data_IF_607627884007
#
_entry.id   IF_607627884007
#
_cell.length_a   1.000
_cell.length_b   1.000
_cell.length_c   1.000
_cell.angle_alpha   90.00
_cell.angle_beta   90.00
_cell.angle_gamma   90.00
#
_symmetry.space_group_name_H-M   'P 1'
#
loop_
_entity.id
_entity.type
_entity.pdbx_description
1 polymer ?
#
# COMPACT_ATOMS: atom_id res chain seq x y z
N UNK A 1 -6.31 -17.17 28.92
CA UNK A 1 -7.24 -17.58 27.98
C UNK A 1 -7.21 -18.61 26.78
N UNK A 2 -7.16 -19.75 26.62
CA UNK A 2 -6.67 -20.56 25.55
C UNK A 2 -7.98 -20.79 24.43
N UNK A 3 -7.40 -20.20 23.11
CA UNK A 3 -8.55 -20.31 22.23
C UNK A 3 -8.36 -21.75 21.27
N UNK A 4 -9.43 -22.18 22.12
CA UNK A 4 -9.53 -23.94 21.19
C UNK A 4 -9.92 -23.52 20.17
N UNK A 5 -9.28 -24.13 18.76
CA UNK A 5 -9.56 -24.09 17.56
C UNK A 5 -10.86 -25.35 17.23
N UNK A 6 -11.96 -24.88 16.63
CA UNK A 6 -12.71 -26.48 16.16
C UNK A 6 -12.19 -26.87 14.66
N UNK A 7 -11.79 -28.39 14.57
CA UNK A 7 -11.79 -28.69 13.17
C UNK A 7 -12.67 -29.23 12.45
N UNK A 8 -12.48 -28.01 11.53
CA UNK A 8 -13.27 -28.56 10.34
C UNK A 8 -12.37 -29.13 9.37
N UNK A 9 -13.12 -30.79 8.50
CA UNK A 9 -12.04 -31.13 7.41
C UNK A 9 -12.13 -30.60 6.22
N UNK A 10 -11.29 -30.34 5.58
CA UNK A 10 -11.17 -29.63 4.22
C UNK A 10 -9.65 -30.55 3.34
N UNK A 11 -10.37 -30.97 2.30
CA UNK A 11 -9.29 -31.44 1.59
C UNK A 11 -8.01 -30.85 0.86
N UNK A 12 -7.09 -31.36 0.42
CA UNK A 12 -5.92 -30.29 -0.51
C UNK A 12 -5.44 -29.71 -1.22
N UNK A 13 -5.51 -28.35 -1.10
CA UNK A 13 -4.92 -27.79 -2.15
C UNK A 13 -3.70 -27.35 -1.93
N UNK A 14 -2.44 -27.70 -2.69
CA UNK A 14 -1.44 -27.45 -3.11
C UNK A 14 -1.16 -26.00 -2.83
N UNK A 15 -1.30 -25.01 -2.27
CA UNK A 15 -0.59 -23.43 -2.50
C UNK A 15 1.29 -23.44 -2.69
N UNK A 16 2.04 -22.66 -3.24
CA UNK A 16 3.25 -22.01 -3.32
C UNK A 16 3.82 -22.06 -2.24
N UNK A 17 4.49 -22.92 -1.43
CA UNK A 17 4.97 -22.13 -0.03
C UNK A 17 5.99 -20.98 -0.18
N UNK A 18 5.94 -19.80 0.04
CA UNK A 18 6.51 -18.46 0.31
C UNK A 18 7.27 -19.00 1.76
N UNK A 19 8.42 -19.02 2.14
CA UNK A 19 9.30 -19.19 2.78
C UNK A 19 8.53 -17.92 4.37
N UNK A 20 7.76 -17.94 5.41
CA UNK A 20 7.58 -17.11 5.94
C UNK A 20 8.58 -16.05 6.63
N UNK A 21 8.62 -14.82 6.48
CA UNK A 21 9.33 -13.91 7.08
C UNK A 21 9.07 -14.00 8.53
N UNK A 22 10.08 -13.26 9.29
CA UNK A 22 10.01 -13.14 10.34
C UNK A 22 8.54 -12.13 11.52
N UNK A 23 7.91 -12.34 10.43
CA UNK A 23 6.53 -11.23 11.36
C UNK A 23 5.60 -12.07 10.73
N UNK A 24 5.42 -13.29 10.15
CA UNK A 24 4.73 -14.27 9.59
C UNK A 24 3.67 -14.79 11.23
N UNK A 25 2.58 -14.68 11.09
CA UNK A 25 2.02 -15.43 12.06
C UNK A 25 1.61 -16.87 11.55
N UNK A 26 1.83 -16.92 10.05
CA UNK A 26 1.60 -18.96 10.29
C UNK A 26 2.08 -19.86 10.69
N UNK A 27 3.77 -19.61 11.47
CA UNK A 27 4.93 -20.11 11.96
C UNK A 27 4.31 -20.71 13.41
N UNK A 28 2.79 -19.71 14.37
CA UNK A 28 2.61 -19.84 15.49
C UNK A 28 1.49 -20.56 15.38
N UNK A 29 0.78 -19.77 14.31
CA UNK A 29 -0.78 -20.34 14.30
C UNK A 29 -1.06 -21.97 13.90
N UNK A 30 -0.18 -22.42 12.77
CA UNK A 30 0.11 -23.99 12.40
C UNK A 30 -0.14 -24.69 13.64
N UNK A 31 1.13 -24.76 14.65
CA UNK A 31 1.31 -25.61 15.63
C UNK A 31 0.12 -25.66 16.30
N UNK A 32 -0.20 -24.81 17.08
CA UNK A 32 -1.44 -24.50 17.81
C UNK A 32 -2.01 -25.06 17.54
N UNK A 33 -3.22 -24.47 15.91
CA UNK A 33 -4.63 -25.39 15.70
C UNK A 33 -4.25 -25.98 14.86
N UNK A 34 -3.44 -26.66 14.39
CA UNK A 34 -3.02 -27.93 13.15
C UNK A 34 -4.35 -27.63 12.23
N UNK A 35 -4.31 -25.92 11.51
CA UNK A 35 -4.88 -25.93 10.42
C UNK A 35 -3.73 -25.58 9.40
N UNK A 36 -4.06 -25.59 8.12
CA UNK A 36 -3.34 -25.82 6.88
C UNK A 36 -3.28 -24.07 6.66
N UNK A 37 -2.55 -23.13 6.80
CA UNK A 37 -2.84 -21.81 6.25
C UNK A 37 -2.47 -21.91 5.08
N UNK A 38 -3.28 -21.22 3.82
CA UNK A 38 -2.76 -20.99 2.39
C UNK A 38 -2.99 -19.30 2.37
N UNK A 39 -1.42 -18.86 2.10
CA UNK A 39 -1.16 -17.53 1.84
C UNK A 39 -1.60 -16.83 0.66
N UNK A 40 -2.45 -15.90 0.38
CA UNK A 40 -2.28 -14.87 -0.76
C UNK A 40 -2.26 -13.63 -0.71
N UNK A 41 -0.72 -13.02 -1.03
CA UNK A 41 -0.59 -11.78 -0.68
C UNK A 41 -0.71 -11.01 -1.88
N UNK A 42 -1.06 -10.07 -2.30
CA UNK A 42 -1.36 -8.72 -2.93
C UNK A 42 -1.70 -7.35 -2.54
N UNK A 43 -2.09 -6.65 -3.36
CA UNK A 43 -2.74 -5.48 -3.35
C UNK A 43 -4.14 -5.49 -2.37
N UNK A 44 -4.11 -4.54 -1.23
CA UNK A 44 -5.25 -4.66 -0.71
C UNK A 44 -6.58 -4.84 -1.54
N UNK A 45 -7.03 -3.26 -1.92
CA UNK A 45 -7.86 -2.95 -2.98
C UNK A 45 -8.17 -3.96 -3.96
N UNK A 46 -6.83 -4.75 -4.47
CA UNK A 46 -7.06 -5.61 -5.46
C UNK A 46 -7.55 -7.18 -5.09
N UNK A 47 -7.42 -7.53 -4.41
CA UNK A 47 -7.67 -8.34 -3.21
C UNK A 47 -9.12 -8.53 -2.88
N UNK A 48 -9.75 -7.25 -2.82
CA UNK A 48 -10.64 -7.38 -2.05
C UNK A 48 -11.79 -7.37 -3.39
N UNK A 49 -11.37 -6.51 -4.06
CA UNK A 49 -12.26 -6.51 -5.81
C UNK A 49 -12.16 -7.62 -6.15
N UNK A 50 -10.97 -8.63 -5.93
CA UNK A 50 -11.32 -9.87 -6.04
C UNK A 50 -12.18 -11.09 -5.41
N UNK A 51 -12.54 -10.74 -4.34
CA UNK A 51 -13.61 -11.21 -3.44
C UNK A 51 -14.55 -11.12 -3.95
N UNK A 52 -14.88 -9.53 -4.18
CA UNK A 52 -16.25 -9.06 -4.94
C UNK A 52 -16.80 -9.92 -6.42
N UNK A 53 -15.53 -9.77 -7.27
CA UNK A 53 -15.63 -10.73 -8.43
C UNK A 53 -15.87 -12.01 -8.13
N UNK A 54 -15.64 -12.98 -7.07
CA UNK A 54 -15.82 -14.37 -6.65
C UNK A 54 -14.56 -15.08 -7.53
N UNK A 55 -13.72 -14.13 -7.94
CA UNK A 55 -12.45 -15.01 -8.34
C UNK A 55 -11.59 -15.50 -7.23
N UNK A 56 -11.03 -14.52 -6.09
CA UNK A 56 -11.07 -14.83 -4.83
C UNK A 56 -11.48 -15.71 -4.15
N UNK A 57 -11.70 -16.70 -2.95
CA UNK A 57 -12.23 -16.91 -1.51
C UNK A 57 -11.17 -17.14 -0.67
N UNK A 58 -11.31 -16.09 0.48
CA UNK A 58 -10.74 -16.11 1.58
C UNK A 58 -11.78 -16.60 2.93
N UNK A 59 -10.91 -16.98 3.71
CA UNK A 59 -11.57 -17.23 5.59
C UNK A 59 -10.88 -16.10 5.81
N UNK A 60 -10.16 -15.68 5.61
CA UNK A 60 -9.54 -13.89 6.64
C UNK A 60 -8.96 -13.39 5.61
N UNK A 61 -9.81 -12.33 5.43
CA UNK A 61 -8.86 -11.16 4.31
C UNK A 61 -8.09 -9.75 5.54
N UNK A 62 -7.03 -9.95 5.48
CA UNK A 62 -6.40 -8.52 6.21
C UNK A 62 -5.80 -7.53 4.78
N UNK A 63 -5.97 -5.99 5.67
CA UNK A 63 -5.77 -5.16 4.82
C UNK A 63 -4.73 -4.16 5.00
N UNK A 64 -4.07 -3.60 4.45
CA UNK A 64 -3.30 -2.47 4.71
C UNK A 64 -3.95 -1.05 5.56
N UNK A 65 -5.35 -1.18 4.84
CA UNK A 65 -6.07 0.16 5.42
C UNK A 65 -7.55 -0.40 5.44
N UNK A 66 -8.08 -0.08 6.73
CA UNK A 66 -8.99 -0.03 7.20
C UNK A 66 -10.31 -0.17 7.20
N UNK A 67 -10.54 1.16 5.83
CA UNK A 67 -11.24 1.32 5.17
C UNK A 67 -11.62 0.34 3.80
N UNK A 68 -10.64 -0.19 3.43
CA UNK A 68 -10.93 -1.52 2.48
C UNK A 68 -11.92 -2.12 2.71
N UNK A 69 -11.73 -2.42 4.14
CA UNK A 69 -12.50 -3.63 4.73
C UNK A 69 -14.10 -3.32 5.07
N UNK A 70 -14.15 -1.89 4.77
CA UNK A 70 -15.49 -1.35 5.10
C UNK A 70 -15.98 -1.82 3.32
N UNK A 71 -15.66 -1.56 2.49
CA UNK A 71 -15.64 -2.00 0.80
C UNK A 71 -16.65 -3.37 0.73
N UNK A 72 -16.05 -4.54 1.84
CA UNK A 72 -16.76 -6.06 1.88
C UNK A 72 -18.06 -6.25 2.96
N UNK A 73 -18.33 -4.73 3.46
CA UNK A 73 -19.59 -5.07 4.29
C UNK A 73 -20.75 -4.56 4.15
N UNK A 74 -21.71 -4.75 4.39
CA UNK A 74 -23.36 -4.27 4.06
C UNK A 74 -23.65 -5.14 3.00
N UNK A 75 -25.07 -5.21 2.49
CA UNK A 75 -25.95 -5.77 1.21
C UNK A 75 -25.11 -4.99 -0.03
N UNK A 76 -24.87 -3.70 0.31
CA UNK A 76 -24.42 -3.09 -0.98
C UNK A 76 -23.51 -3.35 -1.77
N UNK A 77 -22.18 -4.21 -0.73
CA UNK A 77 -20.89 -4.41 -0.89
C UNK A 77 -20.83 -6.41 -0.79
N UNK A 78 -22.14 -6.62 -1.08
CA UNK A 78 -22.37 -7.96 -0.85
C UNK A 78 -22.10 -8.97 0.18
N UNK A 79 -22.16 -8.28 1.10
CA UNK A 79 -21.89 -8.82 2.70
C UNK A 79 -21.45 -9.96 2.66
N UNK A 80 -19.53 -9.66 2.25
CA UNK A 80 -18.92 -10.74 2.59
C UNK A 80 -18.06 -10.81 3.62
N UNK A 81 -18.05 -9.72 4.30
CA UNK A 81 -17.94 -9.81 5.70
C UNK A 81 -18.86 -8.72 6.96
N UNK A 82 -19.08 -9.40 7.87
CA UNK A 82 -20.04 -8.74 8.88
C UNK A 82 -19.40 -8.07 10.19
N UNK A 83 -17.79 -7.65 10.39
CA UNK A 83 -17.47 -6.86 11.03
C UNK A 83 -15.74 -7.08 10.81
N UNK A 84 -15.27 -6.05 11.00
CA UNK A 84 -13.85 -5.70 10.85
C UNK A 84 -13.12 -5.45 12.58
N UNK A 85 -11.68 -5.27 12.19
CA UNK A 85 -11.24 -4.74 13.33
C UNK A 85 -9.69 -4.28 13.16
N UNK A 86 -9.22 -3.33 14.02
CA UNK A 86 -7.84 -2.88 13.83
C UNK A 86 -6.99 -2.72 14.94
N UNK A 87 -5.98 -3.58 14.23
CA UNK A 87 -5.09 -4.17 15.07
C UNK A 87 -3.33 -3.88 15.18
N UNK A 88 -2.90 -3.32 14.04
CA UNK A 88 -1.82 -2.88 13.74
C UNK A 88 -2.15 -1.37 13.45
N UNK A 89 -0.64 -0.70 13.12
CA UNK A 89 -0.21 0.43 12.36
C UNK A 89 0.77 0.72 11.70
N UNK A 90 0.97 1.45 10.88
CA UNK A 90 2.33 1.21 10.15
C UNK A 90 2.82 3.00 9.65
N UNK A 91 3.96 2.75 9.63
CA UNK A 91 4.38 3.78 8.73
C UNK A 91 4.92 4.22 7.15
N UNK A 92 4.37 4.94 6.42
CA UNK A 92 5.65 5.34 5.60
C UNK A 92 6.72 5.93 6.09
N UNK A 93 7.57 5.43 5.01
CA UNK A 93 9.22 5.51 5.04
C UNK A 93 9.61 5.34 3.79
N UNK A 94 10.53 5.99 3.47
CA UNK A 94 11.88 5.90 1.90
C UNK A 94 12.56 4.72 2.43
N UNK A 95 12.49 3.52 1.36
CA UNK A 95 13.28 2.84 1.53
C UNK A 95 14.34 2.62 0.78
N UNK A 96 15.20 1.82 0.98
CA UNK A 96 16.21 1.77 -0.59
C UNK A 96 17.33 1.05 -0.21
N UNK A 97 18.31 0.51 -1.13
CA UNK A 97 19.10 -0.02 -1.09
C UNK A 97 20.69 0.55 -0.62
N UNK A 98 21.61 -0.41 -0.62
CA UNK A 98 23.14 -0.11 -0.58
C UNK A 98 23.69 -0.06 -2.05
N UNK A 99 22.62 -0.51 -3.45
CA UNK A 99 22.71 -0.75 -4.28
C UNK A 99 22.75 0.18 -5.60
N UNK A 100 21.81 1.67 -4.61
CA UNK A 100 21.53 3.03 -5.84
C UNK A 100 22.78 3.64 -5.83
N UNK A 101 23.06 4.58 -7.26
CA UNK A 101 24.01 5.30 -7.65
C UNK A 101 23.68 6.71 -6.29
N UNK A 102 22.91 6.70 -5.91
CA UNK A 102 22.46 8.04 -5.19
C UNK A 102 22.35 7.44 -3.48
N UNK A 103 23.16 6.23 -2.99
CA UNK A 103 23.00 6.29 -1.99
C UNK A 103 23.91 6.74 -0.76
N UNK A 104 25.32 7.37 -1.07
CA UNK A 104 25.68 8.26 -0.04
C UNK A 104 25.05 9.10 0.22
N UNK A 105 23.62 9.69 -0.65
CA UNK A 105 23.01 11.09 -0.56
C UNK A 105 22.11 10.82 0.58
N UNK A 106 21.72 9.50 0.29
CA UNK A 106 20.68 9.16 0.66
C UNK A 106 20.62 8.66 2.17
N UNK A 107 21.77 7.96 2.49
CA UNK A 107 22.74 8.25 3.65
C UNK A 107 22.59 9.85 4.33
N UNK A 108 23.27 10.75 3.85
CA UNK A 108 23.60 11.67 4.55
C UNK A 108 22.03 12.48 4.80
N UNK A 109 20.70 12.03 3.69
CA UNK A 109 19.75 12.64 4.17
C UNK A 109 18.66 11.55 4.87
N UNK A 110 19.15 10.49 5.42
CA UNK A 110 18.88 9.53 6.66
C UNK A 110 19.54 10.07 7.75
N UNK A 111 20.21 10.68 7.86
CA UNK A 111 21.23 10.73 9.11
C UNK A 111 20.95 12.84 9.12
N UNK A 112 19.93 13.47 8.19
CA UNK A 112 19.29 14.51 8.73
C UNK A 112 20.33 15.52 8.00
N UNK A 113 21.39 14.71 7.17
CA UNK A 113 22.45 16.15 7.01
C UNK A 113 22.08 17.11 5.54
N UNK A 114 21.11 16.60 5.16
CA UNK A 114 20.75 16.80 3.90
C UNK A 114 19.01 16.67 3.87
N UNK A 115 18.33 17.60 3.41
CA UNK A 115 16.87 17.32 2.85
C UNK A 115 16.75 15.88 1.97
N UNK A 116 15.64 15.39 2.68
CA UNK A 116 15.87 13.92 1.57
C UNK A 116 15.14 14.25 0.20
N UNK A 117 13.70 15.36 0.23
CA UNK A 117 12.79 15.54 -0.96
C UNK A 117 14.17 16.39 -1.81
N UNK A 118 15.20 16.95 -1.74
CA UNK A 118 16.67 16.92 -2.77
C UNK A 118 17.23 15.97 -2.94
N UNK A 119 17.16 14.71 -2.28
CA UNK A 119 18.13 13.40 -2.84
C UNK A 119 17.20 13.08 -4.29
N UNK A 120 15.94 13.36 -3.93
CA UNK A 120 14.63 11.72 -4.50
C UNK A 120 14.21 12.93 -6.05
N UNK A 121 14.82 14.55 -5.93
CA UNK A 121 14.50 15.11 -6.88
C UNK A 121 15.32 15.58 -7.87
N UNK A 122 16.57 14.38 -7.57
CA UNK A 122 17.65 15.18 -8.47
C UNK A 122 17.46 14.03 -9.76
N UNK A 123 18.39 15.13 -11.07
CA UNK A 123 18.34 14.27 -12.02
C UNK A 123 18.86 12.97 -12.57
N UNK A 124 17.48 11.99 -12.81
CA UNK A 124 17.60 10.59 -13.16
C UNK A 124 17.69 9.88 -12.01
N UNK A 125 17.28 10.39 -10.76
CA UNK A 125 16.57 9.88 -9.67
C UNK A 125 15.54 8.63 -9.82
N UNK A 126 15.36 7.59 -9.73
CA UNK A 126 14.15 7.17 -10.08
C UNK A 126 13.39 6.61 -8.87
N UNK A 127 12.27 6.71 -8.43
CA UNK A 127 11.22 6.80 -7.37
C UNK A 127 10.62 6.25 -7.76
N UNK A 128 10.03 4.39 -6.76
CA UNK A 128 8.74 3.39 -6.90
C UNK A 128 7.97 3.88 -5.50
N UNK A 129 6.64 3.50 -6.44
CA UNK A 129 5.46 2.87 -5.15
C UNK A 129 5.09 2.24 -5.94
N UNK A 130 3.59 1.45 -5.14
CA UNK A 130 2.83 0.86 -5.98
C UNK A 130 1.50 1.17 -6.69
N UNK A 131 0.95 1.00 -7.38
CA UNK A 131 -0.02 1.70 -7.90
C UNK A 131 -1.29 1.84 -7.20
N UNK A 132 -1.93 3.00 -7.12
CA UNK A 132 -2.57 3.97 -6.23
C UNK A 132 -3.67 3.25 -6.17
N UNK A 133 -4.48 2.29 -7.46
CA UNK A 133 -6.24 2.38 -7.54
C UNK A 133 -6.01 0.65 -7.19
N UNK A 134 -4.84 0.28 -6.49
CA UNK A 134 -5.27 -1.40 -5.84
C UNK A 134 -3.94 -1.19 -4.75
N UNK A 135 -3.41 -0.56 -4.46
CA UNK A 135 -2.94 -0.47 -3.22
C UNK A 135 -2.98 0.45 -2.66
N UNK A 136 -3.11 0.93 -0.77
CA UNK A 136 -2.50 1.12 0.07
C UNK A 136 -1.50 2.13 0.14
N UNK A 137 -0.23 1.56 -0.13
CA UNK A 137 0.88 2.14 -0.13
C UNK A 137 0.74 2.48 -1.05
N UNK A 138 0.58 3.05 -2.44
CA UNK A 138 0.04 3.58 -3.32
C UNK A 138 0.07 4.87 -3.33
N UNK A 139 -1.33 4.78 -3.10
CA UNK A 139 -2.05 6.26 -2.58
C UNK A 139 -1.55 6.63 -1.34
N UNK A 140 -1.48 5.93 -0.29
CA UNK A 140 -0.14 6.60 0.85
C UNK A 140 0.89 7.53 0.10
N UNK A 141 1.69 6.78 -0.93
CA UNK A 141 2.65 7.37 -1.18
C UNK A 141 2.46 8.99 -2.19
N UNK A 142 0.94 8.90 -2.51
CA UNK A 142 0.66 10.50 -2.77
C UNK A 142 0.02 11.31 -2.13
N UNK A 143 -0.51 10.54 -0.69
CA UNK A 143 -0.60 12.03 0.36
C UNK A 143 0.35 12.10 0.99
N UNK A 144 1.85 11.49 1.35
CA UNK A 144 2.90 11.75 1.54
C UNK A 144 3.76 13.00 1.01
N UNK A 145 3.60 12.62 -0.02
CA UNK A 145 3.83 13.85 -1.14
C UNK A 145 3.23 15.24 -1.15
N UNK A 146 1.78 14.82 -1.22
CA UNK A 146 1.57 16.31 -0.96
C UNK A 146 1.38 16.84 0.47
N UNK A 147 1.36 16.13 1.26
CA UNK A 147 1.54 16.74 2.82
C UNK A 147 3.07 17.39 3.10
N UNK A 148 4.25 16.79 2.40
CA UNK A 148 5.23 17.11 2.19
C UNK A 148 5.37 18.56 2.13
N UNK A 149 4.58 18.82 0.71
CA UNK A 149 4.55 19.92 -0.20
C UNK A 149 4.07 20.86 0.66
N UNK A 150 3.02 20.76 1.83
CA UNK A 150 2.38 21.93 2.47
C UNK A 150 3.39 21.82 4.11
N UNK A 151 3.85 20.77 4.47
CA UNK A 151 5.23 21.04 5.69
C UNK A 151 6.13 21.86 5.43
N UNK A 152 6.39 21.32 4.16
CA UNK A 152 8.05 22.07 3.77
C UNK A 152 7.83 23.39 3.15
N UNK A 153 6.48 23.37 2.93
CA UNK A 153 5.95 25.00 2.43
C UNK A 153 6.71 25.08 0.76
N UNK A 154 7.36 23.79 -0.01
CA UNK A 154 7.27 24.28 -1.09
C UNK A 154 6.35 23.87 -2.35
N UNK A 155 5.74 24.56 -2.53
CA UNK A 155 4.83 24.46 -3.90
C UNK A 155 5.73 23.53 -5.13
N UNK A 156 4.63 22.91 -5.55
CA UNK A 156 4.86 21.79 -6.38
C UNK A 156 5.61 20.56 -6.57
N UNK A 157 6.13 20.36 -5.00
CA UNK A 157 6.51 19.59 -4.62
C UNK A 157 6.48 17.96 -4.60
N UNK A 158 4.62 17.65 -4.69
CA UNK A 158 4.44 16.74 -4.84
C UNK A 158 4.68 16.26 -6.42
N UNK A 159 4.47 17.05 -7.59
CA UNK A 159 4.37 16.91 -8.72
C UNK A 159 6.06 16.67 -9.17
N UNK A 160 7.06 17.98 -8.45
CA UNK A 160 8.02 17.30 -8.79
C UNK A 160 8.84 15.60 -8.42
N UNK A 161 8.02 15.07 -6.79
CA UNK A 161 8.33 14.01 -6.65
C UNK A 161 7.36 13.15 -7.32
N UNK A 162 6.47 13.16 -8.09
CA UNK A 162 5.31 12.02 -8.37
C UNK A 162 5.24 11.96 -9.46
N UNK A 163 4.86 13.34 -10.23
CA UNK A 163 4.54 14.01 -11.15
C UNK A 163 2.94 13.40 -11.34
N UNK A 164 2.61 12.76 -12.16
CA UNK A 164 0.87 12.90 -12.18
C UNK A 164 0.30 11.51 -11.04
N UNK A 165 -0.89 12.05 -10.58
CA UNK A 165 -1.31 10.68 -9.63
C UNK A 165 -1.01 9.76 -10.27
N UNK A 166 -1.22 9.46 -11.16
CA UNK A 166 -1.41 7.74 -12.05
C UNK A 166 0.11 7.40 -13.05
N UNK A 167 1.48 8.24 -12.83
CA UNK A 167 2.49 8.29 -13.27
C UNK A 167 3.11 6.87 -13.41
N UNK A 168 2.82 6.22 -14.08
CA UNK A 168 3.34 4.64 -14.90
C UNK A 168 4.57 4.75 -14.92
N UNK A 169 5.65 5.20 -14.79
CA UNK A 169 7.30 5.23 -14.85
C UNK A 169 7.31 5.11 -12.66
N UNK A 170 6.74 5.92 -11.98
CA UNK A 170 6.80 5.50 -10.78
C UNK A 170 6.03 3.72 -10.25
N UNK A 171 5.34 3.45 -11.19
CA UNK A 171 4.67 2.17 -10.09
C UNK A 171 5.57 0.97 -10.62
N UNK A 172 5.95 0.36 -9.38
CA UNK A 172 6.75 -1.05 -9.39
C UNK A 172 6.22 -1.71 -8.73
N UNK A 173 6.00 -2.73 -8.98
CA UNK A 173 5.83 -4.03 -8.02
C UNK A 173 6.39 -4.80 -7.46
N UNK A 174 5.98 -5.06 -5.87
CA UNK A 174 6.70 -5.71 -5.34
C UNK A 174 7.14 -6.93 -5.67
N UNK A 175 8.35 -7.60 -5.46
CA UNK A 175 9.50 -7.49 -4.34
C UNK A 175 10.16 -5.89 -4.74
N UNK A 176 10.27 -4.60 -4.14
CA UNK A 176 11.32 -3.63 -4.58
C UNK A 176 13.01 -4.21 -4.31
N UNK A 177 12.96 -5.41 -4.29
CA UNK A 177 14.20 -6.15 -3.45
C UNK A 177 15.06 -7.22 -4.50
N UNK A 178 14.42 -7.69 -5.61
CA UNK A 178 14.34 -8.86 -6.22
C UNK A 178 14.32 -8.73 -8.04
N UNK A 179 16.00 -9.43 -8.56
CA UNK A 179 16.29 -9.18 -9.67
C UNK A 179 15.28 -9.44 -10.55
N UNK A 180 15.28 -9.05 -12.00
CA UNK A 180 14.89 -9.56 -12.53
C UNK A 180 14.25 -8.24 -13.87
N UNK A 181 13.66 -7.95 -15.05
CA UNK A 181 13.96 -7.04 -16.29
C UNK A 181 13.11 -6.12 -15.34
N UNK A 182 12.77 -5.68 -14.87
CA UNK A 182 12.34 -4.66 -13.92
C UNK A 182 13.23 -3.66 -13.67
N UNK A 183 13.12 -2.17 -13.92
CA UNK A 183 14.00 -1.04 -13.18
C UNK A 183 13.86 -0.98 -11.85
N UNK A 184 15.05 -1.38 -11.29
CA UNK A 184 15.06 -0.79 -9.65
C UNK A 184 15.00 0.16 -9.40
N UNK A 185 13.98 0.77 -8.69
CA UNK A 185 13.75 1.81 -8.13
C UNK A 185 15.02 2.56 -7.42
N UNK A 186 15.62 3.45 -7.19
CA UNK A 186 16.86 4.36 -5.90
C UNK A 186 16.59 4.01 -5.00
N UNK A 187 14.85 4.22 -4.76
CA UNK A 187 14.48 4.48 -3.26
C UNK A 187 12.88 3.99 -3.71
N UNK A 188 12.08 3.44 -2.98
CA UNK A 188 10.49 3.60 -2.58
C UNK A 188 10.07 4.43 -1.61
N UNK A 189 8.52 4.74 -1.86
CA UNK A 189 8.17 4.77 -0.66
C UNK A 189 7.25 3.59 -0.96
N UNK A 190 7.49 3.21 1.32
CA UNK A 190 7.01 2.05 1.56
C UNK A 190 6.74 1.78 2.60
N UNK A 191 6.32 0.79 3.67
CA UNK A 191 6.05 0.85 4.93
C UNK A 191 7.35 0.66 5.71
N UNK A 192 7.30 1.04 6.87
CA UNK A 192 8.35 0.32 7.70
C UNK A 192 8.40 -1.12 8.01
N UNK A 193 7.58 -1.62 8.29
CA UNK A 193 7.56 -3.09 8.29
C UNK A 193 8.22 -3.52 7.37
N UNK A 194 7.58 -3.00 6.11
CA UNK A 194 8.41 -3.90 5.28
C UNK A 194 9.97 -3.41 4.93
N UNK A 195 10.40 -2.52 4.65
CA UNK A 195 11.73 -2.25 5.18
C UNK A 195 12.69 -3.25 5.84
N UNK A 196 12.10 -3.36 7.36
CA UNK A 196 12.56 -3.95 8.20
C UNK A 196 12.32 -5.72 8.16
N UNK A 197 11.32 -6.01 7.06
CA UNK A 197 11.20 -7.77 7.41
C UNK A 197 12.01 -7.96 6.05
N UNK A 198 12.30 -6.81 5.39
CA UNK A 198 13.42 -7.16 3.77
C UNK A 198 14.84 -6.42 3.89
N UNK A 199 15.36 -6.00 5.65
CA UNK A 199 16.89 -5.69 5.65
C UNK A 199 16.97 -4.22 4.84
N UNK A 200 16.05 -3.67 4.00
CA UNK A 200 16.60 -2.34 3.96
C UNK A 200 16.72 -1.43 4.54
N UNK A 201 17.48 -0.34 4.10
CA UNK A 201 17.79 1.00 4.27
C UNK A 201 16.74 1.67 4.24
N UNK A 202 16.07 2.72 5.03
CA UNK A 202 15.20 3.75 5.34
C UNK A 202 15.54 5.18 6.09
N UNK A 203 15.18 6.18 5.41
CA UNK A 203 14.80 7.73 5.84
C UNK A 203 13.46 7.57 6.85
N UNK A 204 13.67 7.70 7.89
CA UNK A 204 12.37 7.62 8.96
C UNK A 204 11.29 9.22 8.50
N UNK A 205 10.03 9.58 7.57
CA UNK A 205 9.05 10.39 8.18
C UNK A 205 9.27 11.24 9.22
N UNK A 206 8.66 12.96 8.93
CA UNK A 206 8.06 13.61 10.48
C UNK A 206 6.38 13.05 10.64
N UNK A 207 6.47 13.07 11.57
CA UNK A 207 5.14 11.94 12.12
C UNK A 207 3.72 12.82 11.41
N UNK A 208 3.99 14.15 10.77
CA UNK A 208 2.97 15.13 10.21
C UNK A 208 2.40 14.76 8.67
N UNK A 209 3.16 13.85 8.56
CA UNK A 209 3.52 13.49 6.34
C UNK A 209 3.56 11.72 6.53
N UNK A 210 3.84 11.34 7.35
CA UNK A 210 4.30 9.64 7.26
C UNK A 210 3.18 8.84 7.87
N UNK A 211 2.18 9.00 7.58
CA UNK A 211 0.68 8.74 8.13
C UNK A 211 0.49 7.61 9.08
N UNK A 212 1.06 7.63 10.55
CA UNK A 212 1.42 6.88 11.12
C UNK A 212 0.54 7.49 12.21
N UNK A 213 0.23 8.46 12.93
CA UNK A 213 -0.15 9.16 13.62
C UNK A 213 -2.29 10.02 13.99
N UNK A 214 -3.02 8.57 14.18
CA UNK A 214 -4.45 9.20 13.91
C UNK A 214 -4.94 10.27 14.39
N UNK A 215 -4.04 11.24 15.11
CA UNK A 215 -4.41 12.30 15.61
C UNK A 215 -4.10 13.56 14.69
N UNK A 216 -3.83 13.20 13.69
CA UNK A 216 -3.28 14.48 12.24
C UNK A 216 -4.41 13.78 11.18
N UNK A 217 -5.23 12.83 11.25
CA UNK A 217 -6.41 12.15 10.27
C UNK A 217 -6.89 13.61 9.46
N UNK A 218 -6.97 14.26 10.51
CA UNK A 218 -7.83 15.78 9.46
C UNK A 218 -6.87 16.42 8.26
N UNK A 219 -5.44 16.19 8.42
CA UNK A 219 -4.84 16.78 7.58
C UNK A 219 -4.63 16.41 6.09
N UNK A 220 -4.93 15.29 5.96
CA UNK A 220 -4.90 14.15 4.37
C UNK A 220 -5.47 14.82 3.40
N UNK A 221 -4.97 16.26 2.96
CA UNK A 221 -5.89 16.07 1.39
C UNK A 221 -6.44 15.23 0.83
N UNK A 222 -8.04 15.50 0.36
CA UNK A 222 -8.19 14.74 -0.96
C UNK A 222 -7.28 14.10 -2.26
N UNK A 223 -7.68 13.31 -2.53
CA UNK A 223 -7.28 12.49 -3.89
C UNK A 223 -7.39 13.30 -4.94
N UNK A 224 -7.19 13.72 -6.08
CA UNK A 224 -7.72 13.62 -7.60
C UNK A 224 -8.64 12.97 -7.82
N UNK A 225 -9.99 12.68 -7.82
CA UNK A 225 -10.55 11.80 -7.77
C UNK A 225 -10.37 12.27 -9.72
N UNK A 226 -9.96 11.08 -10.46
CA UNK A 226 -9.96 10.88 -11.77
C UNK A 226 -11.72 10.94 -12.07
N UNK A 227 -11.85 11.70 -13.03
CA UNK A 227 -13.30 11.84 -13.80
C UNK A 227 -13.65 10.41 -13.95
N UNK A 228 -15.15 10.08 -13.38
CA UNK A 228 -15.33 9.34 -13.77
C UNK A 228 -15.65 9.19 -15.35
N UNK A 229 -15.07 7.62 -15.83
CA UNK A 229 -15.03 7.62 -17.55
C UNK A 229 -16.18 7.41 -17.90
N UNK A 230 -16.93 8.31 -18.46
CA UNK A 230 -18.25 8.41 -19.12
C UNK A 230 -18.30 7.67 -19.96
N UNK A 231 -18.62 6.15 -19.57
CA UNK A 231 -19.53 5.33 -21.05
C UNK A 231 -20.51 5.95 -21.96
N UNK A 232 -20.35 6.00 -22.63
CA UNK A 232 -21.59 5.97 -23.97
C UNK A 232 -22.89 7.26 -24.07
N UNK A 233 -22.51 7.68 -24.69
CA UNK A 233 -24.23 8.68 -24.95
C UNK A 233 -25.27 7.60 -24.45
N UNK A 234 -26.31 7.89 -24.08
CA UNK A 234 -27.56 8.17 -24.30
C UNK A 234 -28.36 9.21 -23.91
N UNK A 235 -29.18 9.62 -24.73
CA UNK A 235 -30.00 10.59 -25.17
C UNK A 235 -31.21 10.77 -23.90
N UNK A 236 -31.49 11.43 -23.04
CA UNK A 236 -32.79 11.60 -22.39
C UNK A 236 -33.29 13.55 -23.12
N UNK A 237 -33.90 13.20 -23.69
CA UNK A 237 -34.62 14.25 -24.06
C UNK A 237 -35.67 15.18 -22.93
N UNK A 238 -35.59 16.29 -22.52
CA UNK A 238 -36.62 16.69 -21.81
C UNK A 238 -37.85 16.87 -22.80
N UNK A 239 -38.91 16.82 -21.59
CA UNK A 239 -40.40 16.70 -22.14
C UNK A 239 -40.73 18.35 -20.95
N UNK A 240 -41.32 18.88 -21.32
CA UNK A 240 -41.70 20.07 -20.82
C UNK A 240 -42.91 20.38 -21.67
N UNK A 241 -44.54 20.29 -20.73
CA UNK A 241 -45.65 20.39 -21.41
C UNK A 241 -45.90 22.09 -20.90
N UNK A 242 -46.43 22.68 -22.59
CA UNK A 242 -47.63 23.30 -22.59
C UNK A 242 -48.30 22.80 -23.31
#
# INVERSE_FOLDING_TARGET
>A
MRARCRRHGQRGARGLAHEPGPLSLTPAFVPTCGAVVTDTAGPAVGLADAIKARSLSADVFMSADAHVNQTLIGAANGDWARWYLTFSRNEEVISYTSKTPFYADLEKARLGEIPWHHVLTEPGFVLGRTDPNTDPGGYYALFVARLAESYYRIPGLAEHLLGSDQNPAEVIPPPFTKTGAGAVPDATFGYLSSAVDQGLHYIALPPQINMSDPSLANVTPPLATGTPRTGSRSAARRFTTA
#
